data_IF_835613283170
#
_entry.id   IF_835613283170
#
_cell.length_a   1.000
_cell.length_b   1.000
_cell.length_c   1.000
_cell.angle_alpha   90.00
_cell.angle_beta   90.00
_cell.angle_gamma   90.00
#
_symmetry.space_group_name_H-M   'P 1'
#
loop_
_entity.id
_entity.type
_entity.pdbx_description
1 polymer ?
#
# COMPACT_ATOMS: atom_id res chain seq x y z
N UNK A 1 5.47 -1.15 -7.13
CA UNK A 1 4.12 -0.94 -8.34
C UNK A 1 4.57 -0.84 -9.48
N UNK A 2 4.23 -1.30 -10.51
CA UNK A 2 4.63 -1.12 -12.11
C UNK A 2 3.74 0.03 -12.38
N UNK A 3 3.84 1.02 -12.61
CA UNK A 3 4.10 2.33 -13.52
C UNK A 3 3.12 1.72 -14.88
N UNK A 4 1.92 2.20 -14.73
CA UNK A 4 1.44 1.86 -16.00
C UNK A 4 0.35 3.16 -16.98
N UNK A 5 0.69 3.32 -18.00
CA UNK A 5 1.05 4.41 -18.58
C UNK A 5 -0.39 5.59 -18.58
N UNK A 6 -0.85 7.02 -17.89
CA UNK A 6 -1.59 7.71 -18.51
C UNK A 6 -2.85 7.62 -18.06
N UNK A 7 -3.46 7.76 -17.29
CA UNK A 7 -5.17 7.60 -17.64
C UNK A 7 -5.48 8.92 -18.25
N UNK A 8 -6.01 8.74 -19.65
CA UNK A 8 -6.59 9.44 -20.70
C UNK A 8 -7.97 9.84 -19.65
N UNK A 9 -8.19 10.90 -18.95
CA UNK A 9 -10.04 11.06 -18.37
C UNK A 9 -10.58 11.23 -19.67
N UNK A 10 -11.72 10.82 -19.66
CA UNK A 10 -12.98 10.97 -20.72
C UNK A 10 -13.68 11.81 -19.91
N UNK A 11 -14.20 13.06 -20.69
CA UNK A 11 -15.12 14.14 -20.07
C UNK A 11 -16.66 12.94 -20.42
N UNK A 12 -17.74 13.17 -19.06
CA UNK A 12 -18.62 12.70 -19.00
C UNK A 12 -19.14 13.42 -19.90
N UNK A 13 -20.18 13.08 -20.66
CA UNK A 13 -21.50 14.00 -21.42
C UNK A 13 -22.27 13.44 -20.42
N UNK A 14 -23.32 14.51 -19.56
CA UNK A 14 -24.58 14.26 -19.32
C UNK A 14 -26.00 14.27 -19.96
N UNK A 15 -26.31 13.20 -20.28
CA UNK A 15 -27.64 13.45 -20.89
C UNK A 15 -28.69 13.05 -19.58
N UNK A 16 -29.60 13.69 -19.91
CA UNK A 16 -30.49 14.00 -18.23
C UNK A 16 -31.85 12.55 -18.77
N UNK A 17 -31.96 11.65 -18.33
CA UNK A 17 -32.26 10.83 -18.46
C UNK A 17 -33.17 10.48 -17.01
N UNK A 18 -34.27 10.42 -16.11
CA UNK A 18 -34.77 9.93 -15.14
C UNK A 18 -34.02 9.01 -14.55
N UNK A 19 -33.35 9.40 -13.45
CA UNK A 19 -33.18 8.18 -12.22
C UNK A 19 -34.11 7.61 -11.82
N UNK A 20 -33.99 6.47 -11.99
CA UNK A 20 -35.45 5.25 -11.03
C UNK A 20 -33.50 4.68 -10.34
N UNK A 21 -33.78 5.78 -8.79
CA UNK A 21 -32.84 4.33 -8.04
C UNK A 21 -33.35 3.83 -7.20
N UNK A 22 -33.03 2.65 -7.60
CA UNK A 22 -33.05 1.51 -7.21
C UNK A 22 -32.39 1.70 -5.66
N UNK A 23 -33.17 0.86 -4.69
CA UNK A 23 -32.15 0.75 -3.18
C UNK A 23 -31.02 -0.09 -3.32
N UNK A 24 -29.74 0.02 -3.48
CA UNK A 24 -28.36 -0.24 -3.69
C UNK A 24 -28.28 -1.35 -2.65
N UNK A 25 -28.64 -2.75 -2.66
CA UNK A 25 -28.41 -3.47 -1.71
C UNK A 25 -27.23 -3.97 -1.17
N UNK A 26 -27.20 -3.43 -0.11
CA UNK A 26 -25.84 -3.78 0.70
C UNK A 26 -26.04 -5.43 1.12
N UNK A 27 -24.87 -5.87 0.39
CA UNK A 27 -24.64 -7.43 0.12
C UNK A 27 -22.84 -7.93 1.15
N UNK A 28 -22.93 -7.59 1.75
CA UNK A 28 -21.83 -7.93 3.22
C UNK A 28 -21.52 -9.79 2.88
N UNK A 29 -20.48 -10.02 2.46
CA UNK A 29 -19.94 -11.14 1.99
C UNK A 29 -19.77 -12.33 3.48
N UNK A 30 -20.32 -13.20 3.20
CA UNK A 30 -20.46 -13.88 4.08
C UNK A 30 -19.41 -15.33 4.19
N UNK A 31 -18.66 -16.04 5.54
CA UNK A 31 -17.30 -16.74 5.64
C UNK A 31 -18.32 -18.24 4.83
N UNK A 32 -16.90 -18.76 4.17
CA UNK A 32 -17.21 -19.52 2.95
C UNK A 32 -17.87 -19.54 1.66
N UNK A 33 -18.12 -18.10 1.44
CA UNK A 33 -18.80 -17.38 -0.10
C UNK A 33 -17.61 -17.60 -0.79
N UNK A 34 -17.54 -18.23 -2.05
CA UNK A 34 -16.57 -18.61 -3.06
C UNK A 34 -16.56 -17.51 -4.17
N UNK A 35 -15.46 -16.91 -4.78
CA UNK A 35 -15.81 -15.56 -5.71
C UNK A 35 -14.25 -16.46 -6.56
N UNK A 36 -14.71 -15.63 -7.43
CA UNK A 36 -13.69 -15.59 -8.95
C UNK A 36 -12.98 -14.60 -9.07
N UNK A 37 -11.73 -14.18 -8.36
CA UNK A 37 -11.34 -12.93 -8.78
C UNK A 37 -10.10 -13.47 -10.32
N UNK A 38 -10.28 -11.94 -11.13
CA UNK A 38 -9.07 -11.43 -11.98
C UNK A 38 -7.64 -11.33 -10.82
N UNK A 39 -6.69 -11.35 -11.82
CA UNK A 39 -5.25 -11.25 -11.11
C UNK A 39 -4.23 -11.07 -11.73
N UNK A 40 -3.59 -10.05 -11.50
CA UNK A 40 -1.70 -9.71 -12.22
C UNK A 40 -0.92 -10.87 -12.48
N UNK A 41 -1.24 -11.41 -14.16
CA UNK A 41 -0.25 -12.41 -14.48
C UNK A 41 1.37 -12.09 -14.33
N UNK A 42 1.58 -10.95 -14.23
CA UNK A 42 2.91 -10.60 -14.07
C UNK A 42 3.33 -11.10 -12.17
N UNK A 43 2.08 -10.86 -11.63
CA UNK A 43 2.56 -11.35 -10.10
C UNK A 43 2.17 -12.33 -9.82
N UNK A 44 1.55 -13.55 -10.65
CA UNK A 44 0.76 -14.69 -9.89
C UNK A 44 2.14 -15.85 -10.65
N UNK A 45 2.11 -16.76 -9.62
CA UNK A 45 3.17 -17.90 -9.12
C UNK A 45 3.14 -18.75 -10.95
N UNK A 46 1.97 -19.06 -11.53
CA UNK A 46 2.27 -19.24 -12.36
C UNK A 46 1.45 -18.63 -13.84
N UNK A 47 1.29 -17.03 -14.07
CA UNK A 47 1.07 -16.65 -15.35
C UNK A 47 -0.69 -16.56 -15.11
N UNK A 48 -1.39 -17.03 -14.33
CA UNK A 48 -2.47 -16.86 -14.38
C UNK A 48 -3.13 -15.49 -14.67
N UNK A 49 -4.55 -15.42 -14.83
CA UNK A 49 -5.22 -14.28 -14.95
C UNK A 49 -6.91 -14.48 -14.27
N UNK A 50 -6.88 -15.09 -13.75
CA UNK A 50 -8.30 -15.52 -13.00
C UNK A 50 -7.97 -16.75 -11.96
N UNK A 51 -8.60 -16.48 -10.60
CA UNK A 51 -8.57 -17.88 -9.71
C UNK A 51 -9.49 -17.84 -8.48
N UNK A 52 -10.31 -18.75 -8.14
CA UNK A 52 -11.11 -19.19 -7.78
C UNK A 52 -10.66 -18.98 -6.08
N UNK A 53 -11.13 -18.28 -5.21
CA UNK A 53 -10.79 -18.01 -3.41
C UNK A 53 -12.38 -18.13 -2.71
N UNK A 54 -11.77 -18.13 -1.35
CA UNK A 54 -13.02 -18.61 -0.85
C UNK A 54 -12.71 -17.43 0.60
N UNK A 55 -13.86 -16.93 1.49
CA UNK A 55 -13.79 -15.82 2.10
C UNK A 55 -13.43 -17.14 4.03
N UNK A 56 -12.14 -17.16 4.29
CA UNK A 56 -11.72 -17.45 5.13
C UNK A 56 -11.52 -16.90 6.56
N UNK A 57 -11.57 -15.48 7.03
CA UNK A 57 -11.35 -14.64 7.76
C UNK A 57 -12.21 -13.39 7.56
N UNK A 58 -12.83 -12.78 8.61
CA UNK A 58 -13.70 -11.88 8.83
C UNK A 58 -13.34 -10.98 9.72
N UNK A 59 -12.54 -9.15 8.99
CA UNK A 59 -12.54 -8.29 10.40
C UNK A 59 -13.62 -7.49 10.42
N UNK A 60 -13.95 -6.37 11.05
CA UNK A 60 -14.76 -4.97 11.07
C UNK A 60 -14.60 -4.34 9.62
N UNK A 61 -13.38 -4.00 9.54
CA UNK A 61 -12.52 -3.60 8.27
C UNK A 61 -12.49 -4.06 7.09
N UNK A 62 -11.85 -5.70 7.50
CA UNK A 62 -11.17 -6.51 6.19
C UNK A 62 -11.98 -7.94 6.35
N UNK A 63 -11.94 -8.18 4.97
CA UNK A 63 -12.25 -9.44 4.47
C UNK A 63 -10.78 -10.50 4.06
N UNK A 64 -10.34 -11.51 4.13
CA UNK A 64 -9.36 -12.75 3.71
C UNK A 64 -9.95 -13.84 2.61
N UNK A 65 -9.45 -13.64 1.61
CA UNK A 65 -9.95 -14.35 0.62
C UNK A 65 -9.03 -15.33 0.68
N UNK A 66 -9.32 -16.60 0.68
CA UNK A 66 -7.87 -17.67 0.33
C UNK A 66 -8.07 -18.03 -0.61
N UNK A 67 -7.18 -17.84 -1.85
CA UNK A 67 -6.91 -19.02 -3.35
C UNK A 67 -7.18 -20.38 -2.77
N UNK A 68 -8.34 -21.25 -3.34
CA UNK A 68 -8.55 -22.48 -3.36
C UNK A 68 -7.62 -23.98 -3.63
N UNK A 69 -7.03 -23.65 -4.85
CA UNK A 69 -6.02 -24.64 -4.90
C UNK A 69 -5.00 -24.56 -3.93
N UNK A 70 -4.70 -23.26 -3.60
CA UNK A 70 -3.14 -23.01 -2.58
C UNK A 70 -3.87 -24.24 -1.29
N UNK A 71 -5.04 -23.34 -0.89
CA UNK A 71 -5.73 -24.00 0.38
C UNK A 71 -5.58 -25.13 0.46
N UNK A 72 -6.62 -26.15 -0.36
CA UNK A 72 -6.45 -27.27 -0.52
C UNK A 72 -5.37 -28.42 -0.53
N UNK A 73 -4.41 -27.65 -1.29
CA UNK A 73 -3.13 -28.33 -0.72
C UNK A 73 -2.28 -28.16 0.01
N UNK A 74 -2.75 -27.95 1.31
CA UNK A 74 -2.06 -27.60 2.51
C UNK A 74 -2.48 -28.75 3.28
N UNK A 75 -1.97 -29.36 4.24
CA UNK A 75 -1.58 -30.23 5.11
C UNK A 75 -3.00 -30.05 6.19
N UNK A 76 -3.56 -30.53 6.76
CA UNK A 76 -4.39 -30.12 8.20
C UNK A 76 -3.67 -29.12 8.66
N UNK A 77 -2.72 -29.76 9.40
CA UNK A 77 -1.54 -28.52 10.37
C UNK A 77 -1.60 -27.32 9.60
N UNK A 78 -0.94 -27.19 8.02
CA UNK A 78 -0.98 -26.02 7.70
C UNK A 78 -2.39 -25.13 7.33
N UNK A 79 -3.60 -25.79 7.27
CA UNK A 79 -4.62 -25.26 6.97
C UNK A 79 -4.96 -24.77 8.33
N UNK A 80 -4.54 -24.64 9.57
CA UNK A 80 -5.02 -24.46 10.89
C UNK A 80 -3.99 -23.18 10.75
N UNK A 81 -3.05 -23.88 10.95
CA UNK A 81 -1.90 -22.37 10.97
C UNK A 81 -2.40 -21.22 10.18
N UNK A 82 -2.76 -21.40 8.80
CA UNK A 82 -3.29 -20.86 7.86
C UNK A 82 -4.68 -19.49 8.41
N UNK A 83 -5.38 -20.48 8.98
CA UNK A 83 -6.59 -19.93 9.59
C UNK A 83 -6.35 -18.76 10.90
N UNK A 84 -5.43 -19.29 11.76
CA UNK A 84 -5.06 -18.81 12.88
C UNK A 84 -4.42 -17.66 12.64
N UNK A 85 -3.08 -17.56 11.57
CA UNK A 85 -2.53 -16.16 10.91
C UNK A 85 -3.93 -15.25 10.30
N UNK A 86 -4.76 -15.53 9.71
CA UNK A 86 -5.61 -14.62 9.37
C UNK A 86 -6.47 -13.88 10.17
N UNK A 87 -6.65 -14.50 11.18
CA UNK A 87 -7.54 -14.13 12.52
C UNK A 87 -6.78 -13.09 13.15
N UNK A 88 -5.51 -13.55 13.35
CA UNK A 88 -4.37 -12.50 13.57
C UNK A 88 -4.09 -11.21 13.14
N UNK A 89 -4.35 -11.50 11.53
CA UNK A 89 -4.35 -9.99 10.53
C UNK A 89 -5.18 -9.36 10.56
N UNK A 90 -6.53 -10.30 10.66
CA UNK A 90 -7.73 -9.36 10.61
C UNK A 90 -7.93 -8.42 12.26
N UNK A 91 -7.71 -9.13 13.14
CA UNK A 91 -7.81 -8.30 14.45
C UNK A 91 -6.51 -7.18 14.60
N UNK A 92 -5.31 -7.53 13.82
CA UNK A 92 -4.07 -6.54 13.95
C UNK A 92 -4.64 -5.65 12.49
N UNK A 93 -5.45 -5.68 11.53
CA UNK A 93 -5.67 -4.63 10.67
C UNK A 93 -6.77 -3.57 11.12
N UNK A 94 -7.75 -4.20 12.24
CA UNK A 94 -8.84 -3.39 12.40
C UNK A 94 -8.68 -3.23 13.84
N UNK A 95 -7.41 -2.94 14.89
CA UNK A 95 -6.93 -2.16 15.65
C UNK A 95 -6.16 -1.69 15.57
N UNK A 96 -4.67 -1.92 14.83
CA UNK A 96 -3.50 -1.36 14.52
C UNK A 96 -3.50 -0.85 12.89
N UNK A 97 -3.27 -1.47 12.08
CA UNK A 97 -3.18 -0.79 10.71
C UNK A 97 -4.20 0.17 10.57
N UNK A 98 -5.24 -0.26 10.25
CA UNK A 98 -6.40 0.68 10.05
C UNK A 98 -6.64 1.65 10.58
N UNK A 99 -6.37 2.22 11.80
CA UNK A 99 -7.04 3.13 12.14
C UNK A 99 -5.44 3.95 12.55
N UNK A 100 -3.88 3.82 12.14
CA UNK A 100 -2.87 4.62 12.43
C UNK A 100 -2.54 4.90 11.06
N UNK A 101 -3.14 4.29 10.06
CA UNK A 101 -2.81 4.64 8.49
C UNK A 101 -4.06 5.79 8.48
N UNK A 102 -5.10 5.41 9.04
CA UNK A 102 -6.23 6.74 8.68
C UNK A 102 -5.55 7.63 9.24
N UNK A 103 -5.34 7.83 10.43
CA UNK A 103 -5.06 8.97 11.17
C UNK A 103 -3.85 9.73 10.25
N UNK A 104 -2.81 9.25 9.51
CA UNK A 104 -1.96 10.20 9.18
C UNK A 104 -2.11 10.32 7.37
N UNK A 105 -2.35 9.41 6.79
CA UNK A 105 -2.63 8.95 5.58
C UNK A 105 -3.99 9.46 4.81
N UNK A 106 -4.87 9.68 5.56
CA UNK A 106 -6.25 9.70 5.48
C UNK A 106 -7.24 8.66 4.86
N UNK A 107 -8.36 8.58 4.53
CA UNK A 107 -9.37 7.43 3.60
C UNK A 107 -8.86 6.75 3.11
N UNK A 108 -8.83 5.42 2.99
CA UNK A 108 -9.44 4.64 1.57
C UNK A 108 -10.85 5.41 1.19
N UNK A 109 -11.16 4.85 -0.50
CA UNK A 109 -12.51 4.91 -0.99
C UNK A 109 -13.54 3.86 -0.14
N UNK A 110 -14.29 4.90 0.79
CA UNK A 110 -15.20 4.25 1.88
C UNK A 110 -17.12 4.48 1.70
N UNK A 111 -18.11 3.77 1.58
CA UNK A 111 -17.74 2.50 0.97
C UNK A 111 -17.43 1.73 -0.25
N UNK A 112 -16.62 2.69 -0.97
CA UNK A 112 -16.13 2.53 -2.21
C UNK A 112 -16.90 2.03 -3.44
N UNK A 113 -16.28 1.50 -4.62
CA UNK A 113 -17.19 0.65 -5.95
C UNK A 113 -18.14 -0.34 -5.58
N UNK A 114 -17.73 -1.01 -4.39
CA UNK A 114 -18.80 -2.25 -4.16
C UNK A 114 -20.12 -1.97 -3.46
N UNK A 115 -19.54 -0.85 -2.42
CA UNK A 115 -20.67 -0.23 -1.83
C UNK A 115 -20.06 -0.99 0.04
N UNK A 116 -19.23 -1.44 0.18
CA UNK A 116 -18.83 -2.07 1.13
C UNK A 116 -18.13 -1.30 2.04
N UNK A 117 -17.96 -1.11 3.02
CA UNK A 117 -16.64 -0.69 4.13
C UNK A 117 -15.49 -1.67 4.39
N UNK A 118 -15.61 -2.85 3.95
CA UNK A 118 -14.37 -3.75 4.03
C UNK A 118 -13.71 -4.01 2.67
N UNK A 119 -12.29 -3.46 3.35
CA UNK A 119 -11.30 -4.01 1.89
C UNK A 119 -11.16 -5.31 2.27
N UNK A 120 -11.01 -5.78 0.81
CA UNK A 120 -10.88 -7.39 0.39
C UNK A 120 -9.47 -7.58 0.07
N UNK A 121 -8.74 -8.50 1.06
CA UNK A 121 -7.40 -9.14 0.86
C UNK A 121 -7.49 -10.58 0.55
N UNK A 122 -6.89 -10.82 -0.75
CA UNK A 122 -6.39 -11.48 -1.84
C UNK A 122 -5.27 -12.57 -1.53
N UNK A 123 -5.41 -13.43 -0.50
CA UNK A 123 -4.20 -14.50 -0.02
C UNK A 123 -4.29 -15.46 -1.30
N UNK A 124 -2.94 -15.40 -2.09
CA UNK A 124 -2.45 -15.94 -3.12
C UNK A 124 -1.20 -16.46 -3.68
N UNK A 125 -0.77 -17.52 -4.22
CA UNK A 125 0.62 -17.72 -4.59
C UNK A 125 1.15 -16.71 -5.68
N UNK A 126 1.69 -15.85 -5.18
CA UNK A 126 2.61 -14.79 -5.98
C UNK A 126 3.92 -15.07 -6.29
N UNK A 127 4.31 -14.42 -7.14
CA UNK A 127 5.98 -15.00 -7.90
C UNK A 127 7.34 -14.81 -6.57
N UNK A 128 8.06 -15.22 -6.60
CA UNK A 128 8.36 -15.22 -4.98
C UNK A 128 9.32 -14.00 -4.58
N UNK A 129 9.34 -13.20 -5.94
CA UNK A 129 9.99 -12.00 -5.32
C UNK A 129 8.59 -10.89 -4.79
N UNK A 130 7.49 -11.35 -4.85
CA UNK A 130 6.33 -10.96 -4.82
C UNK A 130 5.69 -11.11 -2.85
N UNK A 131 6.06 -9.77 -2.31
CA UNK A 131 5.26 -9.48 -0.78
C UNK A 131 3.73 -9.80 -0.82
N UNK A 132 3.43 -9.03 -1.82
CA UNK A 132 2.03 -8.30 -2.01
C UNK A 132 2.38 -7.46 -3.07
N UNK A 133 0.69 -6.92 -3.53
CA UNK A 133 0.75 -6.17 -4.35
C UNK A 133 -0.82 -5.19 -4.69
N UNK A 134 -0.64 -4.01 -4.86
CA UNK A 134 -1.94 -3.40 -4.95
C UNK A 134 -2.15 -3.45 -6.11
N UNK A 135 -3.99 -3.51 -6.82
CA UNK A 135 -3.83 -3.15 -8.38
C UNK A 135 -5.15 -2.13 -8.75
N UNK A 136 -4.84 -1.02 -8.98
CA UNK A 136 -5.61 0.25 -9.59
C UNK A 136 -7.23 -0.59 -10.22
N UNK A 137 -7.14 -1.22 -11.04
CA UNK A 137 -8.01 -0.74 -11.81
C UNK A 137 -9.05 -2.55 -11.19
N UNK A 138 -8.63 -2.67 -9.77
CA UNK A 138 -9.79 -3.24 -9.08
C UNK A 138 -10.79 -2.12 -8.34
N UNK A 139 -10.56 -0.61 -8.30
CA UNK A 139 -11.39 0.25 -8.30
C UNK A 139 -12.10 0.74 -9.60
N UNK A 140 -12.44 0.58 -10.53
CA UNK A 140 -13.01 0.75 -11.62
C UNK A 140 -14.20 0.09 -12.34
N UNK A 141 -15.28 0.49 -12.21
CA UNK A 141 -16.11 -0.68 -13.17
C UNK A 141 -15.91 -1.71 -14.51
N UNK A 142 -16.28 -2.48 -14.47
CA UNK A 142 -15.67 -3.54 -15.66
C UNK A 142 -16.34 -2.95 -17.17
N UNK A 143 -16.68 -2.03 -16.90
CA UNK A 143 -16.91 -1.19 -18.37
C UNK A 143 -16.21 -0.50 -18.90
N UNK A 144 -14.99 0.05 -18.17
CA UNK A 144 -13.92 0.71 -18.31
C UNK A 144 -12.23 -0.51 -18.17
N UNK A 145 -12.49 -1.48 -17.31
CA UNK A 145 -11.46 -2.35 -17.24
C UNK A 145 -12.00 -3.95 -16.62
N UNK A 146 -11.99 -4.72 -17.70
CA UNK A 146 -13.00 -6.05 -17.83
C UNK A 146 -12.46 -6.75 -16.98
N UNK A 147 -11.15 -6.86 -16.35
CA UNK A 147 -10.76 -7.94 -15.63
C UNK A 147 -10.47 -7.25 -14.07
N UNK A 148 -11.34 -5.69 -14.12
CA UNK A 148 -12.00 -5.46 -12.77
C UNK A 148 -12.62 -6.34 -11.50
N UNK A 149 -12.04 -6.57 -10.32
CA UNK A 149 -12.54 -7.54 -9.31
C UNK A 149 -13.92 -6.19 -8.58
N UNK A 150 -13.62 -4.72 -9.07
CA UNK A 150 -14.53 -4.01 -8.50
C UNK A 150 -15.20 -4.10 -7.14
N UNK A 151 -13.68 -3.60 -6.57
CA UNK A 151 -13.72 -3.83 -4.97
C UNK A 151 -12.22 -2.93 -4.27
N UNK A 152 -11.88 -2.46 -3.59
CA UNK A 152 -11.23 -2.05 -2.93
C UNK A 152 -10.60 -3.20 -1.88
N UNK A 153 -9.57 -3.34 -2.53
CA UNK A 153 -8.63 -4.47 -2.80
C UNK A 153 -7.12 -4.61 -2.84
N UNK A 154 -6.46 -5.32 -1.69
CA UNK A 154 -5.00 -5.80 -1.70
C UNK A 154 -4.96 -7.02 -2.12
N UNK A 155 -3.58 -7.47 -2.23
CA UNK A 155 -3.39 -8.36 -2.70
C UNK A 155 -1.57 -9.10 -1.66
N UNK A 156 -1.91 -10.66 -0.91
CA UNK A 156 -1.10 -10.60 -0.20
C UNK A 156 -0.25 -12.70 -0.43
N UNK A 157 0.86 -12.44 -0.54
CA UNK A 157 1.69 -13.76 -0.80
C UNK A 157 1.50 -14.97 0.12
N UNK A 158 0.44 -15.81 -0.82
CA UNK A 158 0.12 -17.35 0.42
C UNK A 158 1.62 -18.18 0.73
N UNK A 159 2.60 -18.04 -0.08
CA UNK A 159 3.65 -18.92 0.67
C UNK A 159 4.04 -18.48 1.63
N UNK A 160 3.92 -16.88 1.89
CA UNK A 160 4.50 -16.18 3.16
C UNK A 160 3.91 -15.82 4.38
N UNK A 161 2.34 -16.56 4.40
CA UNK A 161 1.11 -15.95 4.71
C UNK A 161 1.35 -16.46 6.87
N UNK A 162 2.38 -17.20 7.11
CA UNK A 162 2.25 -17.12 8.23
C UNK A 162 3.49 -16.43 9.02
N UNK A 163 4.19 -15.66 7.92
CA UNK A 163 5.40 -15.36 8.36
C UNK A 163 4.45 -14.07 9.39
N UNK A 164 4.96 -13.82 10.41
CA UNK A 164 5.25 -12.60 11.60
C UNK A 164 4.72 -11.11 11.17
N UNK A 165 5.67 -10.93 9.65
CA UNK A 165 5.88 -9.65 9.08
C UNK A 165 4.77 -9.31 8.03
N UNK A 166 3.99 -10.31 7.60
CA UNK A 166 3.00 -9.99 6.79
C UNK A 166 2.40 -8.79 7.16
N UNK A 167 2.14 -8.57 8.42
CA UNK A 167 1.18 -7.24 8.93
C UNK A 167 1.92 -6.19 8.36
N UNK A 168 3.06 -6.04 8.39
CA UNK A 168 3.71 -5.04 7.57
C UNK A 168 3.82 -4.71 6.36
N UNK A 169 3.34 -6.04 5.69
CA UNK A 169 3.38 -6.06 4.04
C UNK A 169 1.69 -5.94 4.01
N UNK A 170 0.54 -6.40 4.39
CA UNK A 170 -0.76 -5.52 4.63
C UNK A 170 -0.73 -4.02 5.07
N UNK A 171 0.00 -3.50 6.00
CA UNK A 171 0.18 -1.71 5.87
C UNK A 171 1.11 -1.10 4.94
N UNK A 172 1.59 -1.99 4.11
CA UNK A 172 2.41 -1.47 2.90
C UNK A 172 1.19 -1.23 1.61
N UNK A 173 0.58 -2.28 1.50
CA UNK A 173 -0.06 -2.71 0.31
C UNK A 173 -1.66 -1.48 0.62
N UNK A 174 -1.97 -1.52 2.06
CA UNK A 174 -2.87 -0.63 2.26
C UNK A 174 -2.73 1.12 2.00
N UNK A 175 -1.96 1.40 2.62
CA UNK A 175 -1.20 2.17 1.88
C UNK A 175 -1.66 2.78 0.86
N UNK A 176 -1.09 2.06 -0.21
CA UNK A 176 -1.20 2.05 -1.60
C UNK A 176 -2.99 2.54 -1.82
N UNK A 177 -3.67 1.98 -1.20
CA UNK A 177 -5.31 1.96 -1.18
C UNK A 177 -5.79 3.08 -1.09
N UNK A 178 -5.15 3.64 0.25
CA UNK A 178 -5.52 5.04 0.74
C UNK A 178 -4.75 5.96 -0.10
N UNK A 179 -3.92 5.91 -0.58
CA UNK A 179 -3.25 6.94 -1.40
C UNK A 179 -3.80 6.98 -3.33
N UNK A 180 -4.11 6.02 -3.57
CA UNK A 180 -4.97 5.55 -4.96
C UNK A 180 -6.55 6.95 -4.34
N UNK A 181 -7.29 6.61 -3.55
CA UNK A 181 -8.23 7.89 -3.16
C UNK A 181 -8.08 8.79 -2.92
N UNK A 182 -7.08 9.35 -2.21
CA UNK A 182 -6.39 10.34 -1.62
C UNK A 182 -5.80 11.29 -2.95
N UNK A 183 -5.41 10.82 -3.68
CA UNK A 183 -4.38 11.42 -5.14
C UNK A 183 -5.36 11.47 -5.85
N UNK A 184 -5.82 10.07 -6.59
CA UNK A 184 -6.32 9.61 -7.74
C UNK A 184 -7.63 9.86 -7.92
N UNK A 185 -8.56 9.61 -7.35
CA UNK A 185 -9.69 9.28 -6.46
C UNK A 185 -10.65 10.79 -6.64
N UNK A 186 -9.81 11.52 -5.39
CA UNK A 186 -10.02 13.04 -5.01
C UNK A 186 -9.59 13.64 -5.71
N UNK A 187 -8.31 13.82 -6.63
CA UNK A 187 -7.74 15.03 -7.26
C UNK A 187 -7.65 14.53 -8.67
N UNK A 188 -7.63 12.85 -8.77
CA UNK A 188 -7.41 13.00 -10.77
C UNK A 188 -6.26 13.14 -11.16
N UNK A 189 -5.43 13.22 -10.03
CA UNK A 189 -3.49 12.80 -10.19
C UNK A 189 -3.07 11.72 -10.07
N UNK A 190 -2.08 11.64 -10.58
CA UNK A 190 -1.02 9.82 -10.89
C UNK A 190 0.35 10.69 -10.21
N UNK A 191 0.48 9.50 -9.01
CA UNK A 191 1.37 10.28 -8.38
C UNK A 191 2.73 9.55 -8.53
N UNK A 192 4.13 10.36 -8.44
CA UNK A 192 5.12 9.69 -8.89
C UNK A 192 5.51 8.39 -7.96
N UNK A 193 5.79 7.10 -8.51
CA UNK A 193 6.27 5.86 -7.97
C UNK A 193 6.94 5.79 -6.75
N UNK A 194 8.04 6.53 -6.55
CA UNK A 194 9.25 6.63 -5.78
C UNK A 194 8.39 7.20 -4.64
N UNK A 195 7.91 8.23 -4.73
CA UNK A 195 7.27 8.84 -3.37
C UNK A 195 6.17 8.57 -3.12
N UNK A 196 5.55 7.64 -3.57
CA UNK A 196 3.90 6.50 -3.19
C UNK A 196 4.44 5.35 -2.41
N UNK A 197 5.79 4.84 -2.80
CA UNK A 197 5.96 3.66 -1.82
C UNK A 197 7.68 4.06 -0.77
N UNK A 198 7.47 5.08 -1.18
CA UNK A 198 8.75 5.73 0.21
C UNK A 198 7.29 5.87 1.48
N UNK A 199 5.78 6.17 1.09
CA UNK A 199 5.21 6.48 2.21
C UNK A 199 4.45 5.37 2.64
N UNK A 200 4.63 3.80 1.74
CA UNK A 200 3.79 2.66 1.84
C UNK A 200 5.29 1.77 2.52
N UNK A 201 6.26 2.25 2.31
CA UNK A 201 7.08 2.00 2.97
C UNK A 201 7.46 2.16 4.20
N UNK A 202 7.20 3.52 4.89
CA UNK A 202 6.89 4.33 6.27
C UNK A 202 6.21 3.52 6.80
N UNK A 203 5.02 2.73 6.91
CA UNK A 203 3.62 2.43 6.86
C UNK A 203 3.91 0.89 8.13
N UNK A 204 5.02 0.22 7.85
CA UNK A 204 5.55 -0.72 9.02
C UNK A 204 6.52 0.23 10.03
N UNK A 205 6.59 1.43 10.13
CA UNK A 205 7.78 2.11 11.53
C UNK A 205 6.47 2.63 11.73
N UNK A 206 5.06 3.01 11.17
CA UNK A 206 3.95 4.27 11.40
C UNK A 206 3.18 3.13 12.44
N UNK A 207 3.02 1.49 11.97
CA UNK A 207 2.45 0.55 12.93
C UNK A 207 3.27 -0.19 13.99
N UNK A 208 4.48 0.30 14.07
CA UNK A 208 5.40 0.28 15.32
C UNK A 208 5.78 -1.66 15.01
N UNK A 209 5.56 -1.60 13.99
CA UNK A 209 6.61 -3.02 13.37
C UNK A 209 7.95 -2.81 13.64
N UNK A 210 8.88 -1.55 13.42
CA UNK A 210 10.32 -1.73 13.47
C UNK A 210 10.82 -0.90 14.86
N UNK A 211 9.60 -1.18 16.24
CA UNK A 211 10.37 -0.62 17.39
C UNK A 211 11.20 -1.57 17.98
N UNK A 212 11.39 -2.42 17.83
CA UNK A 212 12.52 -3.60 17.71
C UNK A 212 13.27 -3.65 16.80
N UNK A 213 14.72 -2.88 16.81
CA UNK A 213 15.20 -2.35 15.64
C UNK A 213 15.79 -4.44 14.88
N UNK A 214 16.58 -4.83 15.87
CA UNK A 214 17.06 -5.96 15.14
C UNK A 214 16.03 -7.38 14.44
N UNK A 215 15.78 -7.34 13.35
CA UNK A 215 15.71 -8.21 11.94
C UNK A 215 14.07 -7.79 11.88
N UNK A 216 13.72 -6.15 12.23
CA UNK A 216 12.84 -5.66 11.76
C UNK A 216 12.61 -5.71 10.23
N UNK A 217 11.33 -4.87 9.29
CA UNK A 217 11.53 -4.87 8.28
C UNK A 217 12.48 -3.07 7.72
N UNK A 218 12.56 -2.36 8.88
CA UNK A 218 13.46 -0.94 8.90
C UNK A 218 14.81 -1.57 8.39
N UNK A 219 15.71 -2.33 9.50
CA UNK A 219 16.75 -3.37 9.24
C UNK A 219 16.89 -3.77 7.83
N UNK A 220 15.84 -4.60 7.15
CA UNK A 220 16.78 -5.02 5.97
C UNK A 220 16.68 -4.24 5.19
N UNK A 221 15.97 -2.96 5.47
CA UNK A 221 15.96 -1.82 4.38
C UNK A 221 17.59 -0.88 4.83
N UNK A 222 17.51 -0.74 5.63
CA UNK A 222 18.82 -0.14 6.06
C UNK A 222 19.88 -1.23 5.25
N UNK A 223 19.97 -2.42 5.43
CA UNK A 223 21.16 -3.18 4.69
C UNK A 223 20.93 -3.35 3.56
N UNK A 224 19.94 -3.03 2.97
CA UNK A 224 19.68 -2.51 1.22
C UNK A 224 20.35 -1.81 0.94
N UNK A 225 19.93 -0.52 2.08
CA UNK A 225 20.78 0.80 1.09
C UNK A 225 22.07 1.25 1.45
N UNK A 226 22.84 0.03 2.58
CA UNK A 226 24.42 0.12 2.54
C UNK A 226 24.65 -0.80 1.62
N UNK A 227 24.44 -2.01 0.87
CA UNK A 227 24.50 -2.63 -0.39
C UNK A 227 24.04 -1.97 -1.37
N UNK A 228 23.64 -0.79 -2.13
CA UNK A 228 23.26 -0.04 -2.67
C UNK A 228 23.28 1.68 -2.50
N UNK A 229 24.40 2.55 -1.72
CA UNK A 229 23.76 3.47 -1.17
C UNK A 229 24.20 4.42 -2.67
N UNK A 230 24.15 4.47 -3.66
CA UNK A 230 24.26 4.72 -4.97
C UNK A 230 22.94 4.69 -5.94
N UNK A 231 21.87 4.31 -5.40
CA UNK A 231 20.45 3.61 -6.20
C UNK A 231 20.13 5.35 -6.08
N UNK A 232 19.58 5.49 -7.35
CA UNK A 232 18.71 7.04 -7.46
C UNK A 232 17.57 6.90 -6.81
N UNK A 233 17.15 8.35 -5.95
CA UNK A 233 16.11 7.85 -4.84
C UNK A 233 14.75 8.12 -5.79
N UNK A 234 15.14 8.77 -7.09
CA UNK A 234 13.91 9.32 -7.83
C UNK A 234 13.74 8.28 -9.07
N UNK A 235 14.60 7.50 -9.36
CA UNK A 235 14.32 6.59 -10.59
C UNK A 235 13.86 4.99 -9.81
N UNK A 236 12.52 4.85 -10.37
CA UNK A 236 12.20 3.48 -9.64
C UNK A 236 12.26 2.60 -10.81
N UNK A 237 13.03 1.31 -10.51
CA UNK A 237 13.26 0.39 -11.32
C UNK A 237 12.00 -0.89 -11.19
N UNK A 238 12.12 -0.45 -9.90
CA UNK A 238 11.22 -1.45 -9.04
C UNK A 238 11.63 -2.57 -8.71
N UNK A 239 13.19 -2.36 -8.48
CA UNK A 239 14.43 -3.29 -7.84
C UNK A 239 14.35 -3.16 -6.03
N UNK A 240 14.72 -4.27 -5.53
CA UNK A 240 15.09 -3.83 -4.21
C UNK A 240 15.81 -3.14 -3.55
N UNK A 241 16.91 -2.23 -4.02
CA UNK A 241 17.70 -1.11 -4.24
C UNK A 241 16.87 0.25 -3.85
N UNK A 242 15.95 0.59 -5.03
CA UNK A 242 14.88 1.78 -4.81
C UNK A 242 14.45 1.40 -3.95
N UNK A 243 13.75 0.79 -3.15
CA UNK A 243 13.04 0.59 -1.67
C UNK A 243 13.98 1.07 -0.36
N UNK A 244 14.87 0.51 -0.40
CA UNK A 244 15.98 1.00 0.37
C UNK A 244 16.06 2.23 0.76
N UNK A 245 16.46 3.03 -0.29
CA UNK A 245 16.75 4.57 -0.83
C UNK A 245 15.83 5.18 -0.49
N UNK A 246 14.32 4.73 -0.83
CA UNK A 246 12.98 5.19 -0.17
C UNK A 246 12.94 5.68 1.46
N UNK A 247 13.11 4.10 1.26
CA UNK A 247 12.65 4.43 2.74
C UNK A 247 13.72 4.54 4.34
N UNK A 248 15.04 4.83 3.24
CA UNK A 248 15.73 6.27 4.37
C UNK A 248 15.34 7.32 4.21
N UNK A 249 15.48 7.64 3.08
CA UNK A 249 15.10 9.32 2.78
C UNK A 249 13.32 9.22 3.68
N UNK A 250 12.47 8.77 3.42
CA UNK A 250 11.43 8.91 4.18
C UNK A 250 11.38 9.37 5.46
N UNK A 251 11.86 8.31 6.36
CA UNK A 251 12.46 7.99 7.49
C UNK A 251 13.23 9.66 8.06
N UNK A 252 13.86 9.67 7.45
CA UNK A 252 14.70 11.42 7.74
C UNK A 252 14.33 12.66 7.19
N UNK A 253 13.10 12.53 6.56
CA UNK A 253 12.04 13.38 6.28
C UNK A 253 11.07 13.51 7.58
N UNK A 254 10.75 12.02 8.23
CA UNK A 254 9.90 12.56 9.38
C UNK A 254 10.43 12.84 10.29
N UNK A 255 11.68 12.22 10.89
CA UNK A 255 12.41 12.53 11.82
C UNK A 255 13.07 14.22 12.08
N UNK A 256 13.05 14.92 10.64
CA UNK A 256 13.07 15.95 11.00
C UNK A 256 11.58 17.44 10.90
N UNK A 257 10.90 16.56 10.36
CA UNK A 257 9.97 17.49 10.05
C UNK A 257 8.27 16.97 10.60
N UNK A 258 8.49 15.35 11.27
CA UNK A 258 7.41 15.12 12.14
C UNK A 258 6.04 14.00 11.15
N UNK A 259 5.97 13.63 12.01
CA UNK A 259 4.86 12.65 11.02
C UNK A 259 3.62 13.56 10.02
N UNK A 260 3.23 15.10 10.43
CA UNK A 260 2.55 15.43 10.01
C UNK A 260 2.99 15.89 8.22
N UNK A 261 4.10 15.60 7.78
CA UNK A 261 4.70 16.03 6.44
C UNK A 261 3.69 15.07 5.65
N UNK A 262 3.85 13.85 6.46
CA UNK A 262 3.15 12.56 5.48
C UNK A 262 1.58 13.04 5.46
N UNK A 263 0.69 13.16 5.99
CA UNK A 263 -0.88 14.10 6.00
C UNK A 263 -0.94 14.90 5.29
N UNK A 264 0.05 15.85 5.11
CA UNK A 264 0.32 17.23 3.99
C UNK A 264 0.69 16.62 2.83
N UNK A 265 1.77 15.42 2.54
CA UNK A 265 1.87 15.54 1.11
C UNK A 265 0.58 14.46 0.61
N UNK A 266 -0.04 13.55 1.32
CA UNK A 266 -1.21 12.55 1.27
C UNK A 266 -2.33 13.39 -0.01
N UNK A 267 -2.78 14.52 1.38
CA UNK A 267 -3.50 14.75 1.16
C UNK A 267 -3.61 16.65 0.27
N UNK A 268 -2.72 16.76 -0.28
CA UNK A 268 -2.83 17.30 -1.47
C UNK A 268 -2.87 17.47 -2.69
N UNK A 269 -2.96 18.36 -3.42
CA UNK A 269 -3.33 18.45 -4.95
C UNK A 269 -1.71 18.10 -5.31
N UNK A 270 -1.08 18.07 -5.31
CA UNK A 270 0.43 17.90 -5.95
C UNK A 270 0.92 16.53 -5.66
N UNK A 271 1.87 16.19 -6.40
CA UNK A 271 2.72 15.43 -7.29
C UNK A 271 3.69 15.41 -7.02
N UNK A 272 4.72 14.32 -6.38
CA UNK A 272 6.20 14.34 -6.67
C UNK A 272 6.70 15.73 -5.63
N UNK A 273 7.92 16.07 -6.08
CA UNK A 273 8.80 17.23 -5.44
C UNK A 273 7.86 18.39 -5.08
N UNK A 274 6.93 18.49 -5.77
CA UNK A 274 5.80 19.83 -5.46
C UNK A 274 5.01 19.30 -4.23
N UNK A 275 4.72 17.99 -4.11
CA UNK A 275 3.98 17.60 -2.99
C UNK A 275 4.82 17.84 -1.60
N UNK A 276 6.08 17.52 -1.76
CA UNK A 276 6.86 17.43 -0.37
C UNK A 276 7.20 19.37 -0.04
N UNK A 277 7.41 19.51 -1.19
CA UNK A 277 7.74 21.23 -0.99
C UNK A 277 6.50 22.26 -0.54
N UNK A 278 5.12 21.77 -1.46
CA UNK A 278 3.78 21.78 -0.66
C UNK A 278 3.41 21.84 0.86
N UNK A 279 4.30 20.73 1.27
CA UNK A 279 3.71 19.78 2.64
C UNK A 279 4.71 20.80 3.73
N UNK A 280 6.09 21.01 2.96
CA UNK A 280 7.02 21.72 4.03
C UNK A 280 6.21 23.35 4.26
N UNK A 281 6.17 23.80 3.25
CA UNK A 281 5.63 25.42 3.08
C UNK A 281 4.33 25.64 4.52
N UNK A 282 3.36 24.01 4.26
CA UNK A 282 2.02 23.96 5.08
C UNK A 282 2.27 23.95 6.21
N UNK A 283 3.63 23.46 6.52
CA UNK A 283 3.79 23.00 8.13
C UNK A 283 5.02 24.65 8.32
N UNK A 284 5.33 25.33 7.73
CA UNK A 284 6.26 26.92 8.24
C UNK A 284 7.37 26.41 7.77
N UNK A 285 7.81 25.49 7.15
CA UNK A 285 9.29 25.48 7.04
C UNK A 285 9.65 25.86 5.78
N UNK A 286 10.47 26.30 5.46
CA UNK A 286 11.35 27.21 4.31
C UNK A 286 12.33 26.64 3.65
N UNK A 287 12.46 25.60 3.76
CA UNK A 287 13.36 24.03 3.14
C UNK A 287 12.49 23.78 2.21
N UNK A 288 13.15 23.52 1.29
CA UNK A 288 12.99 22.81 -0.43
C UNK A 288 13.30 21.28 -0.23
N UNK A 289 12.57 20.52 -1.08
CA UNK A 289 13.39 18.49 -1.15
C UNK A 289 14.60 19.54 -1.62
N UNK A 290 14.95 20.32 -2.49
CA UNK A 290 16.52 20.67 -2.92
C UNK A 290 17.87 20.54 -1.63
N UNK A 291 17.12 21.24 -1.01
CA UNK A 291 18.36 21.80 0.60
C UNK A 291 17.93 20.51 1.06
N UNK A 292 16.76 19.69 1.31
CA UNK A 292 16.32 18.64 1.95
C UNK A 292 17.81 17.41 1.28
N UNK A 293 17.31 17.09 0.44
CA UNK A 293 18.00 16.46 -0.11
C UNK A 293 19.49 16.47 -0.27
N UNK A 294 19.95 17.83 -0.42
CA UNK A 294 21.51 17.98 -0.07
C UNK A 294 21.61 17.51 1.41
N UNK A 295 20.97 18.01 2.42
CA UNK A 295 21.81 17.66 3.35
C UNK A 295 21.32 16.07 3.92
N UNK A 296 20.26 15.67 3.72
CA UNK A 296 20.41 14.13 3.27
C UNK A 296 21.48 13.12 2.80
N UNK A 297 22.08 14.02 1.78
CA UNK A 297 22.85 13.62 1.13
C UNK A 297 24.81 13.92 1.84
N UNK A 298 24.78 14.64 2.69
CA UNK A 298 25.81 14.79 3.74
C UNK A 298 25.50 14.27 4.93
N UNK A 299 24.27 13.84 5.72
CA UNK A 299 24.22 13.28 6.64
C UNK A 299 24.58 11.58 6.34
N UNK A 300 24.41 11.03 5.58
CA UNK A 300 24.70 10.00 4.71
C UNK A 300 26.18 9.94 4.63
N UNK A 301 27.08 10.20 4.07
CA UNK A 301 28.07 10.79 3.98
C UNK A 301 28.72 10.94 5.50
N UNK A 302 28.74 11.75 6.65
CA UNK A 302 29.20 11.56 7.47
C UNK A 302 28.60 10.82 8.44
N UNK A 303 27.66 10.43 8.97
CA UNK A 303 27.15 9.45 9.51
C UNK A 303 27.77 9.29 10.78
N UNK A 304 27.68 10.16 11.69
CA UNK A 304 28.68 10.60 12.96
C UNK A 304 27.56 11.80 13.97
N UNK A 305 27.02 11.27 14.47
CA UNK A 305 26.03 12.00 15.42
C UNK A 305 26.31 12.89 16.75
N UNK A 306 27.89 12.78 16.11
CA UNK A 306 28.76 13.80 17.33
C UNK A 306 28.78 15.10 16.01
N UNK A 307 28.87 15.10 15.15
CA UNK A 307 29.11 16.53 14.06
C UNK A 307 27.54 17.17 14.22
N UNK A 308 27.10 18.23 14.65
CA UNK A 308 25.71 18.85 14.75
C UNK A 308 24.43 18.48 15.20
N UNK A 309 23.47 18.75 14.92
CA UNK A 309 22.41 17.90 15.06
C UNK A 309 21.71 17.26 14.64
N UNK A 310 22.47 16.61 13.55
CA UNK A 310 21.99 15.54 12.29
C UNK A 310 21.26 16.17 11.06
N UNK A 311 21.40 17.80 11.28
CA UNK A 311 20.32 18.79 10.40
C UNK A 311 21.04 18.43 8.89
N UNK A 312 22.41 18.53 8.79
CA UNK A 312 23.17 18.25 7.33
C UNK A 312 23.24 16.62 7.12
#
# INVERSE_FOLDING_TARGET
MKDYPGLKLFWLVLVAGGVFVSPAIVRADSLGQQVRFFIDSSYDSTNRTSLTATLRATGDFVYFYVEDEYFEGLSGTYKNGVREALEDLAKEFDTVIYPKERAVYGSEWTPGIDNDVRITVLVTKLASNAGGYFNTYDEFPRSQFSNSNQREMVYLNAVNILDPKNKALLAHEFQHLISFYQKTVHYGLEEDVWLNEARSEYASTLCGYDNVYAQSYLSARVNTFLDFPTDPLMEWKNNVSDYGVANLFIHYLVDHYGKDILTKMTTSDKVGIDSINSALAALGHSETFSDIFADWSVANYLNDCSVGTGQY
#
